data_IF_165973258603
#
_entry.id   IF_165973258603
#
_cell.length_a   1.000
_cell.length_b   1.000
_cell.length_c   1.000
_cell.angle_alpha   90.00
_cell.angle_beta   90.00
_cell.angle_gamma   90.00
#
_symmetry.space_group_name_H-M   'P 1'
#
loop_
_entity.id
_entity.type
_entity.pdbx_description
1 polymer ?
#
# COMPACT_ATOMS: atom_id res chain seq x y z
N UNK A 1 1.61 -51.12 -10.66
CA UNK A 1 0.44 -51.84 -9.74
C UNK A 1 0.35 -52.85 -9.30
N UNK A 2 0.76 -54.04 -10.44
CA UNK A 2 0.63 -55.42 -9.81
C UNK A 2 1.82 -56.43 -8.75
N UNK A 3 2.50 -55.12 -8.67
CA UNK A 3 3.94 -55.95 -7.78
C UNK A 3 3.60 -55.97 -6.50
N UNK A 4 2.54 -54.69 -6.09
CA UNK A 4 2.17 -54.10 -4.62
C UNK A 4 0.80 -54.91 -3.94
N UNK A 5 0.32 -55.59 -5.06
CA UNK A 5 -0.60 -56.97 -4.90
C UNK A 5 -0.20 -58.52 -4.42
N UNK A 6 1.28 -58.50 -5.49
CA UNK A 6 1.79 -59.77 -4.82
C UNK A 6 2.27 -59.66 -3.84
N UNK A 7 3.33 -58.75 -3.14
CA UNK A 7 3.68 -58.50 -1.99
C UNK A 7 2.50 -58.95 -1.00
N UNK A 8 1.57 -58.14 -0.96
CA UNK A 8 0.28 -58.43 -0.03
C UNK A 8 -0.07 -59.75 0.13
N UNK A 9 -0.30 -60.21 -0.58
CA UNK A 9 -1.03 -61.26 -1.14
C UNK A 9 0.19 -62.55 -0.20
N UNK A 10 1.25 -62.18 -0.61
CA UNK A 10 2.46 -62.99 0.20
C UNK A 10 2.49 -62.97 1.45
N UNK A 11 2.15 -61.66 1.76
CA UNK A 11 2.89 -61.24 3.54
C UNK A 11 1.19 -61.72 4.68
N UNK A 12 0.30 -62.05 3.58
CA UNK A 12 -1.08 -62.61 4.38
C UNK A 12 -0.82 -63.68 4.33
N UNK A 13 -0.54 -64.58 3.27
CA UNK A 13 -0.41 -65.58 3.07
C UNK A 13 1.04 -66.21 4.40
N UNK A 14 1.95 -65.56 4.08
CA UNK A 14 2.98 -66.05 5.11
C UNK A 14 2.77 -65.61 6.63
N UNK A 15 1.91 -64.60 7.10
CA UNK A 15 1.05 -64.38 8.43
C UNK A 15 0.85 -65.10 8.79
N UNK A 16 -0.17 -66.16 7.52
CA UNK A 16 -1.48 -67.11 7.96
C UNK A 16 -0.71 -68.33 8.33
N UNK A 17 0.27 -68.63 7.31
CA UNK A 17 1.56 -69.62 7.29
C UNK A 17 1.99 -69.51 9.08
N UNK A 18 2.37 -68.43 9.42
CA UNK A 18 3.02 -68.63 10.59
C UNK A 18 2.10 -68.86 11.83
N UNK A 19 1.11 -68.13 11.59
CA UNK A 19 0.02 -68.38 12.63
C UNK A 19 -0.07 -69.86 12.57
N UNK A 20 -0.37 -70.45 11.34
CA UNK A 20 -0.54 -71.83 10.89
C UNK A 20 0.56 -72.61 11.99
N UNK A 21 1.83 -72.33 11.83
CA UNK A 21 3.24 -73.16 12.13
C UNK A 21 2.72 -72.76 13.66
N UNK A 22 2.61 -71.54 13.87
CA UNK A 22 2.38 -71.08 15.78
C UNK A 22 1.10 -71.87 16.47
N UNK A 23 0.23 -71.82 15.97
CA UNK A 23 -1.07 -72.73 16.10
C UNK A 23 -0.93 -74.52 16.40
N UNK A 24 0.33 -75.52 15.00
CA UNK A 24 0.88 -76.27 15.44
C UNK A 24 1.88 -76.32 16.52
N UNK A 25 2.67 -75.60 16.28
CA UNK A 25 3.39 -75.55 18.13
C UNK A 25 3.01 -75.48 19.28
N UNK A 26 1.70 -74.47 19.30
CA UNK A 26 0.94 -75.11 20.66
C UNK A 26 -0.26 -76.04 20.91
N UNK A 27 -0.37 -76.72 19.32
CA UNK A 27 -0.94 -78.06 19.93
C UNK A 27 -0.18 -79.19 19.99
N UNK A 28 0.89 -79.23 19.53
CA UNK A 28 2.22 -80.05 20.15
C UNK A 28 2.35 -79.65 21.57
N UNK A 29 2.44 -78.55 22.36
CA UNK A 29 2.47 -77.96 23.68
C UNK A 29 1.48 -78.08 24.65
N UNK A 30 0.21 -78.51 24.30
CA UNK A 30 -1.65 -78.90 24.72
C UNK A 30 -1.24 -80.17 25.45
N UNK A 31 -0.65 -80.71 24.84
CA UNK A 31 -0.69 -82.52 25.03
C UNK A 31 -0.04 -82.60 26.53
N UNK A 32 -0.30 -81.91 27.52
CA UNK A 32 0.33 -82.61 28.88
C UNK A 32 -1.08 -83.39 29.28
N UNK A 33 -0.95 -84.80 29.12
CA UNK A 33 -1.62 -85.95 29.10
C UNK A 33 -0.89 -87.32 28.97
N UNK A 34 -0.17 -88.19 29.36
CA UNK A 34 0.17 -90.00 28.89
C UNK A 34 0.82 -90.07 27.60
N UNK A 35 2.18 -90.42 28.09
CA UNK A 35 3.04 -91.40 27.80
C UNK A 35 3.04 -92.03 27.08
N UNK A 36 4.16 -92.44 26.42
CA UNK A 36 4.29 -93.54 25.05
C UNK A 36 4.76 -92.39 24.18
N UNK A 37 6.22 -92.86 23.63
CA UNK A 37 6.56 -92.24 22.46
C UNK A 37 6.45 -93.37 21.54
N UNK A 38 5.27 -93.65 20.57
CA UNK A 38 4.92 -94.16 19.49
C UNK A 38 4.86 -93.28 18.06
N UNK A 39 5.41 -93.36 17.26
CA UNK A 39 5.31 -92.69 16.04
C UNK A 39 4.06 -93.06 15.07
N UNK A 40 2.95 -92.43 15.68
CA UNK A 40 1.43 -92.76 15.00
C UNK A 40 0.83 -91.99 14.02
N UNK A 41 1.21 -92.28 13.07
CA UNK A 41 1.01 -91.58 11.51
C UNK A 41 -0.32 -90.50 11.95
N UNK A 42 -1.07 -89.66 11.58
CA UNK A 42 -1.76 -88.77 11.52
C UNK A 42 -3.66 -89.61 11.91
N UNK A 43 -3.25 -88.51 12.99
CA UNK A 43 -4.59 -89.65 13.58
C UNK A 43 -5.97 -88.43 12.85
N UNK A 44 -7.12 -89.08 12.71
CA UNK A 44 -8.09 -88.50 12.17
C UNK A 44 -8.57 -87.46 13.05
N UNK A 45 -8.49 -87.45 14.60
CA UNK A 45 -8.42 -86.09 14.79
C UNK A 45 -7.42 -84.60 14.44
N UNK A 46 -6.64 -84.79 14.22
CA UNK A 46 -5.47 -83.70 13.82
C UNK A 46 -6.13 -83.49 12.69
N UNK A 47 -6.29 -84.40 12.15
CA UNK A 47 -6.89 -83.80 10.31
C UNK A 47 -8.02 -83.34 10.58
N UNK A 48 -9.13 -83.23 11.54
CA UNK A 48 -10.10 -82.23 11.72
C UNK A 48 -9.83 -81.03 12.21
N UNK A 49 -8.89 -80.72 13.12
CA UNK A 49 -8.52 -79.34 13.97
C UNK A 49 -7.99 -78.84 12.36
N UNK A 50 -7.26 -79.37 11.46
CA UNK A 50 -6.35 -79.08 10.55
C UNK A 50 -7.48 -77.82 9.79
N UNK A 51 -8.61 -78.82 9.55
CA UNK A 51 -9.17 -78.67 8.35
C UNK A 51 -10.33 -77.63 8.79
N UNK A 52 -10.87 -77.95 10.04
CA UNK A 52 -10.92 -76.30 11.23
C UNK A 52 -10.49 -74.97 11.01
N UNK A 53 -9.30 -75.18 11.09
CA UNK A 53 -8.52 -73.83 11.34
C UNK A 53 -8.17 -73.44 9.88
N UNK A 54 -7.98 -74.31 8.75
CA UNK A 54 -7.96 -73.95 7.71
C UNK A 54 -9.46 -73.31 6.89
N UNK A 55 -10.86 -73.60 7.13
CA UNK A 55 -11.49 -73.16 6.98
C UNK A 55 -12.03 -72.12 7.64
N UNK A 56 -11.72 -71.92 9.11
CA UNK A 56 -11.59 -70.29 9.84
C UNK A 56 -10.69 -69.50 9.28
N UNK A 57 -9.91 -69.85 8.83
CA UNK A 57 -8.52 -69.08 8.58
C UNK A 57 -9.35 -68.73 6.94
N UNK A 58 -9.52 -69.21 6.44
CA UNK A 58 -10.41 -68.53 5.27
C UNK A 58 -11.27 -67.67 4.98
N UNK A 59 -12.28 -68.27 6.11
CA UNK A 59 -13.46 -67.46 6.45
C UNK A 59 -12.68 -65.95 6.95
N UNK A 60 -11.94 -65.71 7.65
CA UNK A 60 -11.16 -64.83 8.39
C UNK A 60 -10.30 -64.02 7.02
N UNK A 61 -10.12 -64.32 6.27
CA UNK A 61 -9.21 -64.07 4.99
C UNK A 61 -10.51 -63.41 4.28
N UNK A 62 -11.07 -64.16 3.88
CA UNK A 62 -12.37 -63.60 3.01
C UNK A 62 -12.97 -62.11 3.62
N UNK A 63 -13.41 -62.50 4.91
CA UNK A 63 -14.06 -61.37 5.60
C UNK A 63 -12.83 -60.11 5.89
N UNK A 64 -11.82 -60.28 6.40
CA UNK A 64 -10.75 -58.56 6.52
C UNK A 64 -10.23 -58.73 5.06
N UNK A 65 -10.25 -59.18 4.18
CA UNK A 65 -9.56 -58.91 3.20
C UNK A 65 -9.95 -57.47 2.82
N UNK A 66 -11.50 -57.26 2.72
CA UNK A 66 -12.26 -55.93 2.74
C UNK A 66 -11.68 -54.88 3.21
N UNK A 67 -12.04 -54.96 4.56
CA UNK A 67 -11.63 -53.61 5.39
C UNK A 67 -10.49 -52.98 5.73
N UNK A 68 -9.60 -54.17 5.98
CA UNK A 68 -7.79 -53.72 5.68
C UNK A 68 -8.07 -52.89 4.49
N UNK A 69 -8.02 -53.47 3.45
CA UNK A 69 -7.52 -52.74 1.76
C UNK A 69 -8.17 -51.35 1.76
N UNK A 70 -10.00 -51.29 2.33
CA UNK A 70 -10.19 -50.01 2.28
C UNK A 70 -9.70 -48.91 3.11
N UNK A 71 -9.30 -49.20 4.55
CA UNK A 71 -8.79 -48.54 5.46
C UNK A 71 -7.44 -48.26 4.86
N UNK A 72 -6.57 -49.22 4.35
CA UNK A 72 -4.78 -48.37 4.02
C UNK A 72 -5.32 -47.25 2.77
N UNK A 73 -6.47 -47.74 1.71
CA UNK A 73 -6.49 -47.56 1.00
C UNK A 73 -7.12 -46.15 1.22
N UNK A 74 -8.05 -45.71 2.09
CA UNK A 74 -8.35 -44.68 2.62
C UNK A 74 -7.39 -43.62 3.30
N UNK A 75 -6.78 -44.10 3.88
CA UNK A 75 -5.63 -43.25 4.72
C UNK A 75 -4.66 -42.75 3.61
N UNK A 76 -4.36 -43.71 2.00
CA UNK A 76 -3.37 -42.99 1.23
C UNK A 76 -4.07 -41.92 0.29
N UNK A 77 -5.50 -42.23 0.33
CA UNK A 77 -6.18 -41.11 0.23
C UNK A 77 -6.41 -39.53 0.24
N UNK A 78 -6.49 -39.95 2.22
CA UNK A 78 -6.07 -38.63 2.72
C UNK A 78 -5.00 -38.03 2.77
N UNK A 79 -3.59 -38.57 2.90
CA UNK A 79 -2.86 -38.20 2.42
C UNK A 79 -2.04 -37.45 1.61
N UNK A 80 -2.83 -38.03 0.34
CA UNK A 80 -2.65 -37.43 -1.17
C UNK A 80 -3.38 -36.40 -1.02
N UNK A 81 -5.02 -35.77 -1.20
CA UNK A 81 -5.40 -35.28 -0.74
C UNK A 81 -5.06 -34.00 0.49
N UNK A 82 -4.25 -34.14 1.57
CA UNK A 82 -3.60 -33.23 2.21
C UNK A 82 -2.45 -32.72 1.34
N UNK A 83 -1.91 -33.40 0.90
CA UNK A 83 -0.14 -32.74 -0.01
C UNK A 83 -0.45 -32.02 -0.77
N UNK A 84 -1.68 -32.82 -1.66
CA UNK A 84 -1.95 -31.76 -3.35
C UNK A 84 -2.74 -30.19 -2.76
N UNK A 85 -3.66 -30.52 -1.39
CA UNK A 85 -3.53 -29.18 -0.80
C UNK A 85 -2.79 -28.12 -0.46
N UNK A 86 -1.70 -28.91 0.27
CA UNK A 86 -0.72 -28.34 0.98
C UNK A 86 0.24 -27.36 -0.48
N UNK A 87 0.58 -28.10 -2.08
CA UNK A 87 0.96 -27.52 -2.83
C UNK A 87 0.71 -26.70 -3.53
N UNK A 88 -0.95 -26.85 -3.59
CA UNK A 88 -1.90 -25.56 -3.89
C UNK A 88 -2.34 -24.73 -2.81
N UNK A 89 -1.59 -24.32 -1.99
CA UNK A 89 -1.51 -23.48 -1.02
C UNK A 89 -0.69 -22.81 -0.68
N UNK A 90 0.72 -23.47 -1.54
CA UNK A 90 2.15 -23.11 -1.14
C UNK A 90 2.16 -22.11 -2.81
N UNK A 91 1.66 -22.70 -3.67
CA UNK A 91 1.80 -22.38 -5.01
C UNK A 91 1.06 -21.25 -5.05
N UNK A 92 -0.40 -21.26 -4.42
CA UNK A 92 -0.92 -19.60 -4.21
C UNK A 92 -0.50 -18.97 -3.03
N UNK A 93 0.15 -18.77 -2.29
CA UNK A 93 1.24 -17.84 -1.35
C UNK A 93 2.46 -17.81 -2.48
N UNK A 94 2.94 -18.21 -3.02
CA UNK A 94 3.77 -18.01 -3.56
C UNK A 94 3.60 -17.02 -5.12
N UNK A 95 2.27 -17.05 -5.34
CA UNK A 95 1.40 -15.94 -6.37
C UNK A 95 1.46 -15.00 -5.78
N UNK A 96 0.90 -15.24 -4.42
CA UNK A 96 0.40 -13.61 -4.08
C UNK A 96 1.58 -13.02 -3.61
N UNK A 97 2.83 -13.51 -3.06
CA UNK A 97 4.39 -12.92 -2.78
C UNK A 97 4.48 -12.19 -4.15
N UNK A 98 5.15 -12.85 -4.97
CA UNK A 98 5.63 -12.03 -6.25
C UNK A 98 4.12 -11.17 -6.89
N UNK A 99 3.26 -10.99 -6.63
CA UNK A 99 2.07 -10.17 -7.21
C UNK A 99 2.17 -8.93 -5.64
N UNK A 100 2.43 -9.02 -4.62
CA UNK A 100 2.86 -8.28 -3.74
C UNK A 100 4.28 -7.61 -3.79
N UNK A 101 5.01 -8.23 -4.24
CA UNK A 101 6.66 -7.83 -4.38
C UNK A 101 6.55 -6.63 -5.65
N UNK A 102 5.90 -7.32 -6.66
CA UNK A 102 5.42 -6.74 -7.75
C UNK A 102 4.75 -5.26 -7.70
N UNK A 103 3.39 -5.07 -7.04
CA UNK A 103 3.10 -4.00 -6.19
C UNK A 103 3.93 -3.04 -5.67
N UNK A 104 5.03 -3.77 -4.64
CA UNK A 104 5.70 -2.61 -3.80
C UNK A 104 6.86 -2.46 -4.32
N UNK A 105 7.25 -2.60 -6.09
CA UNK A 105 8.58 -2.30 -6.91
C UNK A 105 7.40 -0.83 -7.84
N UNK A 106 6.16 -1.39 -7.67
CA UNK A 106 5.63 -0.11 -8.85
C UNK A 106 5.19 1.04 -7.59
N UNK A 107 4.77 0.83 -6.54
CA UNK A 107 4.59 1.88 -5.47
C UNK A 107 5.73 2.51 -5.42
N UNK A 108 6.99 1.86 -5.24
CA UNK A 108 8.52 2.69 -4.61
C UNK A 108 8.51 3.75 -6.40
N UNK A 109 8.25 3.25 -7.56
CA UNK A 109 8.50 4.11 -8.96
C UNK A 109 7.55 4.93 -8.91
N UNK A 110 6.47 4.95 -8.10
CA UNK A 110 5.25 5.97 -8.08
C UNK A 110 5.32 6.63 -7.60
N UNK A 111 6.20 6.47 -6.16
CA UNK A 111 6.86 7.03 -4.97
C UNK A 111 7.95 8.54 -5.44
N UNK A 112 8.34 8.17 -6.46
CA UNK A 112 9.80 8.83 -6.91
C UNK A 112 8.87 9.94 -8.33
N UNK A 113 8.48 9.06 -8.85
CA UNK A 113 7.62 9.99 -9.95
C UNK A 113 6.98 10.96 -9.11
N UNK A 114 6.06 10.98 -7.94
CA UNK A 114 5.08 11.98 -7.49
C UNK A 114 6.26 12.90 -6.82
N UNK A 115 7.22 12.28 -6.35
CA UNK A 115 8.08 13.85 -5.38
C UNK A 115 8.80 14.00 -6.47
N UNK A 116 8.84 13.52 -8.08
CA UNK A 116 9.68 14.49 -9.02
C UNK A 116 8.77 15.42 -9.21
N UNK A 117 7.46 14.84 -9.85
CA UNK A 117 6.03 15.88 -9.68
C UNK A 117 6.36 17.34 -9.06
N UNK A 118 6.20 16.63 -7.67
CA UNK A 118 6.23 17.68 -6.51
C UNK A 118 7.26 19.03 -6.68
N UNK A 119 8.68 18.21 -6.66
CA UNK A 119 9.52 19.31 -6.88
C UNK A 119 9.29 20.18 -8.53
N UNK A 120 9.35 20.08 -9.65
CA UNK A 120 8.69 20.32 -10.80
C UNK A 120 7.77 21.28 -10.76
N UNK A 121 6.45 20.93 -9.70
CA UNK A 121 5.80 21.88 -9.45
C UNK A 121 5.77 23.28 -8.56
N UNK A 122 6.60 22.95 -7.45
CA UNK A 122 7.52 23.43 -6.42
C UNK A 122 8.44 24.81 -7.16
N UNK A 123 9.60 24.18 -7.84
CA UNK A 123 10.10 25.02 -9.31
C UNK A 123 9.88 25.87 -9.69
N UNK A 124 8.48 25.91 -10.61
CA UNK A 124 7.18 26.67 -11.05
C UNK A 124 6.72 27.22 -10.55
N UNK A 125 5.95 27.06 -9.49
CA UNK A 125 5.47 27.58 -8.65
C UNK A 125 6.30 28.70 -7.64
N UNK A 126 7.69 28.17 -7.47
CA UNK A 126 8.70 29.59 -7.11
C UNK A 126 8.97 30.71 -8.19
N UNK A 127 9.19 29.70 -9.68
CA UNK A 127 8.97 30.77 -10.32
C UNK A 127 8.02 31.81 -10.82
N UNK A 128 7.11 31.52 -10.93
CA UNK A 128 5.75 32.18 -10.65
C UNK A 128 5.70 33.32 -9.67
N UNK A 129 5.91 33.10 -8.65
CA UNK A 129 5.90 33.88 -7.67
C UNK A 129 7.23 34.83 -7.68
N UNK A 130 8.27 34.75 -8.10
CA UNK A 130 9.41 35.74 -7.56
C UNK A 130 9.20 36.31 -9.55
N UNK A 131 8.21 35.58 -9.98
CA UNK A 131 8.22 36.65 -11.30
C UNK A 131 6.57 37.77 -11.39
N UNK A 132 5.96 37.71 -10.49
CA UNK A 132 4.78 38.39 -9.53
C UNK A 132 5.62 39.14 -8.80
N UNK A 133 6.33 39.12 -8.03
CA UNK A 133 6.54 39.71 -7.10
C UNK A 133 8.18 41.28 -7.85
N UNK A 134 8.05 40.43 -8.65
CA UNK A 134 9.14 41.84 -9.63
C UNK A 134 8.31 41.75 -10.25
N UNK A 135 7.52 41.77 -10.80
CA UNK A 135 6.31 42.68 -11.59
C UNK A 135 5.18 43.57 -10.63
N UNK A 136 5.31 43.64 -9.41
CA UNK A 136 4.35 44.01 -8.44
C UNK A 136 5.37 45.07 -7.80
N UNK A 137 6.61 44.64 -7.61
CA UNK A 137 7.55 45.93 -6.65
C UNK A 137 8.05 46.51 -8.06
N UNK A 138 8.25 46.39 -9.35
CA UNK A 138 7.90 47.75 -10.76
C UNK A 138 7.06 48.38 -10.99
N UNK A 139 5.70 47.61 -10.61
CA UNK A 139 4.47 48.44 -10.42
C UNK A 139 4.25 49.13 -9.11
N UNK A 140 4.88 49.23 -8.37
CA UNK A 140 4.98 49.65 -6.63
C UNK A 140 6.11 51.54 -7.31
N UNK A 141 7.16 50.33 -7.90
CA UNK A 141 7.85 51.98 -8.13
C UNK A 141 7.43 52.84 -8.98
N UNK A 142 6.59 52.40 -10.02
CA UNK A 142 5.81 52.82 -11.01
C UNK A 142 5.05 54.11 -10.44
N UNK A 143 4.05 53.40 -9.87
CA UNK A 143 3.50 54.60 -9.08
C UNK A 143 3.78 55.44 -7.78
N UNK A 144 5.23 55.41 -7.00
CA UNK A 144 5.44 55.90 -6.31
C UNK A 144 6.13 57.47 -7.10
N UNK A 145 6.76 56.66 -8.10
CA UNK A 145 7.28 58.00 -9.47
C UNK A 145 6.13 59.12 -9.45
N UNK A 146 5.28 58.42 -9.70
CA UNK A 146 3.89 58.86 -10.37
C UNK A 146 3.52 59.93 -9.05
N UNK A 147 2.91 59.15 -7.67
CA UNK A 147 2.45 60.57 -7.07
C UNK A 147 3.85 61.04 -6.48
N UNK A 148 4.86 60.79 -6.37
CA UNK A 148 6.22 61.83 -6.55
C UNK A 148 6.08 62.83 -7.22
N UNK A 149 5.86 62.84 -8.77
CA UNK A 149 5.76 63.92 -9.58
C UNK A 149 4.56 65.06 -9.39
N UNK A 150 3.36 64.56 -9.27
CA UNK A 150 1.85 64.67 -8.75
C UNK A 150 2.22 65.59 -7.24
N UNK A 151 2.48 65.01 -6.67
CA UNK A 151 2.48 65.96 -4.87
C UNK A 151 3.84 67.16 -4.99
N UNK A 152 4.93 67.40 -5.92
CA UNK A 152 5.63 68.00 -6.21
C UNK A 152 5.08 69.14 -7.45
N UNK A 153 4.57 68.90 -8.35
CA UNK A 153 3.52 69.71 -9.01
C UNK A 153 2.40 70.22 -7.89
N UNK A 154 1.94 69.77 -6.80
CA UNK A 154 1.00 70.45 -5.96
C UNK A 154 1.86 71.39 -5.09
N UNK A 155 3.02 70.84 -4.81
CA UNK A 155 3.88 71.85 -3.53
C UNK A 155 4.10 72.75 -4.34
N UNK A 156 4.62 72.82 -5.98
CA UNK A 156 5.06 74.01 -6.54
C UNK A 156 3.86 75.33 -7.00
N UNK A 157 2.56 74.53 -6.82
CA UNK A 157 1.71 75.41 -6.80
C UNK A 157 1.36 76.20 -5.85
N UNK A 158 1.12 75.30 -4.11
CA UNK A 158 1.13 75.91 -2.98
C UNK A 158 2.24 77.02 -2.89
N UNK A 159 3.60 76.39 -3.00
CA UNK A 159 4.53 78.08 -3.06
C UNK A 159 4.47 78.85 -4.07
N UNK A 160 3.78 78.79 -5.35
CA UNK A 160 3.61 80.20 -6.17
C UNK A 160 2.72 80.90 -5.28
N UNK A 161 1.32 79.98 -4.93
CA UNK A 161 0.15 80.87 -4.59
C UNK A 161 0.70 81.69 -2.91
N UNK A 162 1.61 81.38 -2.35
CA UNK A 162 2.22 81.69 -1.01
C UNK A 162 2.96 83.03 -1.16
N UNK A 163 4.14 82.82 -2.35
CA UNK A 163 4.89 83.75 -3.05
C UNK A 163 4.04 84.84 -3.27
N UNK A 164 3.13 84.81 -4.48
CA UNK A 164 2.40 85.60 -4.81
C UNK A 164 1.08 86.55 -3.35
N UNK A 165 0.95 85.72 -2.08
CA UNK A 165 0.73 86.20 -0.78
C UNK A 165 1.39 86.93 -0.72
N UNK A 166 2.37 86.49 0.07
CA UNK A 166 3.59 87.43 0.90
C UNK A 166 4.08 88.71 -0.31
N UNK A 167 4.17 88.54 -1.81
CA UNK A 167 4.53 89.79 -2.31
C UNK A 167 3.52 90.76 -2.59
N UNK A 168 2.51 90.06 -2.15
CA UNK A 168 1.25 90.93 -2.68
C UNK A 168 1.01 91.60 -1.16
N UNK A 169 1.15 91.70 -0.28
CA UNK A 169 0.57 91.62 0.91
C UNK A 169 1.96 92.84 1.44
N UNK A 170 3.72 92.65 0.99
CA UNK A 170 4.53 93.64 0.97
C UNK A 170 4.42 94.52 0.17
N UNK A 171 3.75 94.70 -0.64
CA UNK A 171 3.72 95.36 -2.24
C UNK A 171 2.17 96.59 -1.38
N UNK A 172 1.26 96.02 -0.68
CA UNK A 172 0.39 96.94 -0.33
C UNK A 172 1.10 97.42 1.06
N UNK A 173 1.85 97.42 1.75
CA UNK A 173 2.75 97.79 2.50
C UNK A 173 3.75 99.06 2.29
N UNK A 174 4.09 98.66 0.73
CA UNK A 174 5.18 99.03 0.40
C UNK A 174 4.43 100.68 -0.65
N UNK A 175 3.39 100.52 -1.03
CA UNK A 175 2.35 101.46 -1.42
C UNK A 175 1.71 102.19 -0.17
N UNK A 176 1.45 101.52 0.99
CA UNK A 176 0.78 102.25 2.13
C UNK A 176 1.73 103.34 2.49
N UNK A 177 3.07 102.85 2.84
CA UNK A 177 4.23 103.59 3.16
C UNK A 177 4.61 105.17 2.11
N UNK A 178 4.31 104.76 1.02
CA UNK A 178 4.55 105.87 -0.13
C UNK A 178 3.63 106.42 -0.52
N UNK A 179 2.37 106.29 -0.52
CA UNK A 179 1.22 106.99 -1.19
C UNK A 179 1.65 108.40 -0.90
N UNK A 180 1.52 109.15 -1.71
CA UNK A 180 1.28 110.99 -1.37
C UNK A 180 0.02 111.47 -2.09
N UNK A 181 -0.54 112.38 -1.52
CA UNK A 181 -1.79 113.61 -1.64
C UNK A 181 -2.02 113.95 -3.14
N UNK A 182 -0.71 114.18 -4.00
CA UNK A 182 -0.58 113.62 -5.46
C UNK A 182 -1.18 113.03 -6.30
N UNK A 183 -0.99 111.65 -5.46
CA UNK A 183 -1.45 110.31 -6.61
C UNK A 183 -2.58 109.87 -5.94
N UNK A 184 -3.04 110.33 -4.93
CA UNK A 184 -4.73 109.92 -4.55
C UNK A 184 -5.57 110.89 -5.54
N UNK A 185 -4.87 111.81 -5.92
CA UNK A 185 -5.88 112.81 -6.71
C UNK A 185 -5.65 112.43 -8.22
N UNK A 186 -4.38 112.23 -8.91
CA UNK A 186 -4.88 111.13 -10.47
C UNK A 186 -5.29 109.89 -10.02
N UNK A 187 -5.35 109.19 -9.02
CA UNK A 187 -6.35 107.74 -8.77
C UNK A 187 -7.85 107.98 -8.83
N UNK A 188 -7.92 108.84 -8.21
CA UNK A 188 -9.84 109.28 -8.28
C UNK A 188 -10.10 109.64 -9.83
N UNK A 189 -9.30 110.56 -10.52
CA UNK A 189 -9.03 110.65 -12.20
C UNK A 189 -9.34 109.77 -12.84
N UNK A 190 -7.97 108.90 -12.60
CA UNK A 190 -7.98 107.83 -13.80
C UNK A 190 -9.59 106.93 -13.39
N UNK A 191 -10.04 106.84 -11.89
CA UNK A 191 -11.05 105.52 -11.85
C UNK A 191 -12.41 106.61 -12.25
N UNK A 192 -12.49 107.94 -12.72
CA UNK A 192 -13.72 108.72 -12.82
C UNK A 192 -13.36 108.40 -14.69
N UNK A 193 -12.14 108.39 -15.25
CA UNK A 193 -11.98 108.27 -16.71
C UNK A 193 -12.40 106.84 -17.26
N UNK A 194 -12.12 105.64 -16.23
CA UNK A 194 -11.99 104.35 -16.63
C UNK A 194 -13.84 104.18 -16.51
N UNK A 195 -14.99 104.63 -15.47
CA UNK A 195 -16.19 104.46 -15.55
C UNK A 195 -16.83 105.20 -16.08
N UNK A 196 -16.31 106.34 -16.81
CA UNK A 196 -17.40 107.28 -17.77
C UNK A 196 -16.94 106.77 -19.28
N UNK A 197 -16.03 106.06 -19.45
CA UNK A 197 -16.00 105.36 -21.16
C UNK A 197 -16.94 103.77 -20.71
#
# INVERSE_FOLDING_TARGET
>A
MMLSSIRKKAAVLLLVLFMFVACAGVALASSEHASHAEAKGWAKTDTFRVVNFAVLACALFFLLRKPVANGLNSRIATIRQELETLEARKEEARKELEAYKERLAALDKEAEEIIADYRRQGEAAKARIIESAKAAAAKIEEQAKRNIENEFESAKQKLRVEIFEKALARAEDLVREKITLDDQGRLVDEYLEKVVL
#
